data_IF_892907699601
#
_entry.id   IF_892907699601
#
_cell.length_a   1.000
_cell.length_b   1.000
_cell.length_c   1.000
_cell.angle_alpha   90.00
_cell.angle_beta   90.00
_cell.angle_gamma   90.00
#
_symmetry.space_group_name_H-M   'P 1'
#
loop_
_entity.id
_entity.type
_entity.pdbx_description
1 polymer ?
#
# COMPACT_ATOMS: atom_id res chain seq x y z
N UNK A 1 3.38 26.20 -1.35
CA UNK A 1 3.28 24.86 -1.21
C UNK A 1 3.49 23.59 -1.25
N UNK A 2 3.92 22.75 -0.14
CA UNK A 2 4.56 21.12 -0.58
C UNK A 2 3.92 20.45 -0.76
N UNK A 3 3.80 19.32 -1.70
CA UNK A 3 3.15 18.41 -1.36
C UNK A 3 2.83 16.94 -0.88
N UNK A 4 3.71 17.48 0.18
CA UNK A 4 3.68 17.13 1.55
C UNK A 4 2.46 17.36 2.24
N UNK A 5 2.00 18.53 2.41
CA UNK A 5 0.84 19.20 2.58
C UNK A 5 -0.77 18.59 2.36
N UNK A 6 -0.51 17.95 0.77
CA UNK A 6 -1.47 17.37 0.33
C UNK A 6 -2.49 16.27 1.04
N UNK A 7 -3.52 17.04 2.08
CA UNK A 7 -4.65 16.01 2.48
C UNK A 7 -5.03 14.98 1.56
N UNK A 8 -5.45 15.81 0.05
CA UNK A 8 -6.23 14.13 -0.69
C UNK A 8 -5.39 13.08 -1.32
N UNK A 9 -3.52 13.38 -1.15
CA UNK A 9 -2.62 12.54 -1.53
C UNK A 9 -2.81 11.48 0.19
N UNK A 10 -3.21 12.28 0.91
CA UNK A 10 -2.87 11.41 2.25
C UNK A 10 -3.76 10.35 2.50
N UNK A 11 -5.66 11.00 1.91
CA UNK A 11 -6.41 10.02 1.82
C UNK A 11 -6.64 9.12 1.06
N UNK A 12 -5.89 9.08 -0.59
CA UNK A 12 -5.62 8.29 -1.49
C UNK A 12 -4.63 6.98 -0.11
N UNK A 13 -3.42 7.38 -0.31
CA UNK A 13 -2.57 6.30 0.78
C UNK A 13 -3.48 5.98 1.88
N UNK A 14 -4.35 6.07 2.44
CA UNK A 14 -5.18 5.37 3.50
C UNK A 14 -5.99 4.59 3.10
N UNK A 15 -7.00 5.17 1.78
CA UNK A 15 -7.95 4.10 1.42
C UNK A 15 -6.90 3.13 0.66
N UNK A 16 -5.67 3.55 0.44
CA UNK A 16 -5.04 1.87 -0.49
C UNK A 16 -4.68 0.82 1.16
N UNK A 17 -4.43 1.41 2.08
CA UNK A 17 -3.87 0.47 3.18
C UNK A 17 -2.39 1.12 3.81
N UNK A 18 -2.29 2.26 3.14
CA UNK A 18 -0.59 2.40 3.58
C UNK A 18 -0.95 3.95 5.14
N UNK A 19 -2.11 3.41 5.59
CA UNK A 19 -1.98 3.89 7.06
C UNK A 19 -1.19 4.56 8.10
N UNK A 20 -0.80 5.45 8.14
CA UNK A 20 -0.12 5.98 9.40
C UNK A 20 -0.39 7.54 9.96
N UNK A 21 -0.88 7.08 11.52
CA UNK A 21 -2.13 7.61 12.25
C UNK A 21 -1.02 9.58 12.65
N UNK A 22 -0.09 9.14 12.80
CA UNK A 22 1.25 10.09 12.84
C UNK A 22 0.85 11.09 11.88
N UNK A 23 0.48 10.87 10.43
CA UNK A 23 0.03 11.86 9.59
C UNK A 23 -1.08 12.99 10.22
N UNK A 24 -1.73 12.51 10.60
CA UNK A 24 -3.04 13.54 11.40
C UNK A 24 -2.61 13.89 12.21
N UNK A 25 -1.40 14.12 13.27
CA UNK A 25 -0.71 15.10 14.08
C UNK A 25 -0.25 15.89 13.49
N UNK A 26 0.56 15.74 12.23
CA UNK A 26 1.86 16.42 11.40
C UNK A 26 1.90 17.08 10.51
N UNK A 27 0.38 16.85 10.31
CA UNK A 27 -0.48 17.85 9.08
C UNK A 27 -1.26 19.26 9.00
N UNK A 28 -0.57 19.82 8.74
CA UNK A 28 -1.45 21.66 8.84
C UNK A 28 -2.31 21.76 7.50
N UNK A 29 -3.63 21.86 8.19
CA UNK A 29 -4.75 21.42 7.29
C UNK A 29 -6.14 22.26 8.17
N UNK A 30 -6.96 22.58 7.49
CA UNK A 30 -8.31 23.41 8.17
C UNK A 30 -8.98 21.98 8.69
N UNK A 31 -9.65 22.89 9.59
CA UNK A 31 -10.49 21.60 10.48
C UNK A 31 -11.23 20.73 10.00
N UNK A 32 -11.75 21.18 8.87
CA UNK A 32 -12.62 20.28 8.09
C UNK A 32 -11.62 18.86 7.43
N UNK A 33 -10.74 19.22 6.83
CA UNK A 33 -10.10 18.68 6.33
C UNK A 33 -9.07 17.53 7.64
N UNK A 34 -8.90 17.17 8.19
CA UNK A 34 -8.44 16.98 9.48
C UNK A 34 -9.74 16.14 9.86
N UNK A 35 -10.67 16.44 10.06
CA UNK A 35 -11.84 15.66 10.37
C UNK A 35 -11.93 14.49 9.35
N UNK A 36 -12.09 14.86 7.74
CA UNK A 36 -11.69 13.69 6.75
C UNK A 36 -10.67 13.33 6.97
N UNK A 37 -9.69 13.27 7.23
CA UNK A 37 -8.52 12.67 6.90
C UNK A 37 -8.82 11.47 8.33
N UNK A 38 -9.22 12.15 9.27
CA UNK A 38 -9.11 10.83 10.80
C UNK A 38 -9.91 10.29 10.42
N UNK A 39 -11.61 10.12 9.66
CA UNK A 39 -12.41 9.50 8.88
C UNK A 39 -12.14 8.34 7.86
N UNK A 40 -11.14 9.24 7.05
CA UNK A 40 -10.14 7.78 5.83
C UNK A 40 -9.60 7.17 6.77
N UNK A 41 -8.94 7.37 7.53
CA UNK A 41 -7.97 6.75 8.98
C UNK A 41 -8.70 5.70 9.47
N UNK A 42 -9.94 5.83 10.24
CA UNK A 42 -10.50 4.82 10.63
C UNK A 42 -11.62 3.82 9.85
N UNK A 43 -11.68 4.22 8.48
CA UNK A 43 -12.79 3.44 7.73
C UNK A 43 -11.55 2.64 6.90
N UNK A 44 -12.33 1.41 6.86
CA UNK A 44 -11.90 0.32 6.09
C UNK A 44 -11.17 0.19 4.68
N UNK A 45 -9.63 0.21 4.32
CA UNK A 45 -9.11 0.24 3.09
C UNK A 45 -9.27 -0.95 2.22
N UNK A 46 -8.66 0.00 0.95
CA UNK A 46 -9.10 -1.50 -0.24
C UNK A 46 -8.40 -3.08 0.24
N UNK A 47 -7.37 -2.76 0.76
CA UNK A 47 -6.71 -3.64 1.10
C UNK A 47 -7.68 -4.97 2.36
N UNK A 48 -7.84 -3.79 3.24
CA UNK A 48 -9.17 -4.34 4.40
C UNK A 48 -10.50 -5.60 3.35
N UNK A 49 -10.29 -4.35 2.18
CA UNK A 49 -12.29 -5.63 0.96
C UNK A 49 -11.23 -6.34 0.80
N UNK A 50 -9.87 -6.66 0.06
CA UNK A 50 -9.43 -7.63 -0.75
C UNK A 50 -9.63 -8.75 0.85
N UNK A 51 -9.13 -8.42 1.65
CA UNK A 51 -8.63 -9.92 2.75
C UNK A 51 -10.30 -10.22 3.01
N UNK A 52 -10.92 -9.35 3.30
CA UNK A 52 -12.50 -9.83 3.53
C UNK A 52 -13.30 -10.68 2.64
N UNK A 53 -12.56 -10.30 1.22
CA UNK A 53 -13.32 -11.03 0.15
C UNK A 53 -12.86 -12.33 -0.42
N UNK A 54 -11.42 -12.72 0.08
CA UNK A 54 -10.32 -13.73 0.05
C UNK A 54 -11.28 -14.85 1.13
N UNK A 55 -11.58 -14.18 2.16
CA UNK A 55 -12.22 -14.65 3.51
C UNK A 55 -13.23 -15.13 2.98
N UNK A 56 -14.06 -14.41 2.16
CA UNK A 56 -15.52 -14.76 1.72
C UNK A 56 -15.49 -16.02 0.79
N UNK A 57 -14.05 -15.87 0.25
CA UNK A 57 -14.12 -17.23 -1.16
C UNK A 57 -13.77 -18.26 -0.67
N UNK A 58 -13.28 -18.68 0.54
CA UNK A 58 -13.07 -19.97 1.52
C UNK A 58 -11.43 -19.61 1.57
N UNK A 59 -10.44 -18.67 1.72
CA UNK A 59 -9.22 -18.54 2.05
C UNK A 59 -9.10 -17.59 3.46
N UNK A 60 -8.78 -19.05 4.44
CA UNK A 60 -9.05 -18.57 5.42
C UNK A 60 -7.91 -17.90 5.92
N UNK A 61 -8.31 -16.72 7.10
CA UNK A 61 -7.08 -15.81 7.23
C UNK A 61 -6.77 -16.32 8.72
N UNK A 62 -5.58 -17.50 8.76
CA UNK A 62 -4.74 -18.08 10.09
C UNK A 62 -3.64 -17.34 10.21
N UNK A 63 -3.52 -16.66 11.68
CA UNK A 63 -3.90 -16.76 12.64
C UNK A 63 -5.31 -15.58 12.15
N UNK A 64 -6.29 -15.51 13.28
CA UNK A 64 -7.01 -14.21 13.04
C UNK A 64 -6.58 -12.78 13.23
N UNK A 65 -6.91 -12.27 12.60
CA UNK A 65 -6.52 -10.31 12.42
C UNK A 65 -5.93 -10.09 13.71
N UNK A 66 -4.78 -10.00 13.96
CA UNK A 66 -4.31 -8.60 15.26
C UNK A 66 -5.15 -7.53 15.30
N UNK A 67 -5.49 -6.91 16.45
CA UNK A 67 -5.96 -5.25 16.43
C UNK A 67 -5.02 -4.48 15.91
N UNK A 68 -5.36 -4.04 14.87
CA UNK A 68 -4.29 -3.51 13.67
C UNK A 68 -3.69 -2.30 14.41
N UNK A 69 -2.45 -2.51 14.90
CA UNK A 69 -1.43 -2.03 14.66
C UNK A 69 -1.37 -0.78 13.66
N UNK A 70 -1.88 0.64 13.70
CA UNK A 70 -1.80 1.43 12.99
C UNK A 70 -0.86 1.36 11.94
N UNK A 71 -0.20 0.91 10.81
CA UNK A 71 0.72 0.93 9.87
C UNK A 71 0.34 0.01 8.67
N UNK A 72 1.58 0.66 7.50
CA UNK A 72 1.18 0.09 5.94
C UNK A 72 0.40 -1.33 6.16
N UNK A 73 0.09 -1.67 4.98
CA UNK A 73 -0.27 -3.60 4.80
C UNK A 73 0.97 -3.97 4.81
N UNK A 74 1.81 -4.72 6.26
CA UNK A 74 2.76 -5.69 6.40
C UNK A 74 2.03 -7.07 5.05
N UNK A 75 3.59 -7.35 4.91
CA UNK A 75 3.22 -9.10 4.18
C UNK A 75 2.70 -10.00 5.04
N UNK A 76 1.56 -10.34 4.81
CA UNK A 76 1.35 -11.69 5.51
C UNK A 76 1.14 -13.61 5.09
N UNK A 77 1.55 -13.83 5.99
CA UNK A 77 2.00 -15.29 5.68
C UNK A 77 0.44 -16.07 4.84
N UNK A 78 -0.63 -15.54 5.39
CA UNK A 78 -2.01 -16.13 5.22
C UNK A 78 -1.93 -15.46 3.62
N UNK A 79 -1.98 -14.62 3.48
CA UNK A 79 -2.35 -13.43 2.12
C UNK A 79 -1.11 -14.18 1.19
N UNK A 80 0.12 -14.84 1.60
CA UNK A 80 0.92 -15.47 0.52
C UNK A 80 0.46 -16.62 0.23
N UNK A 81 -0.02 -17.51 1.01
CA UNK A 81 -0.78 -18.80 0.59
C UNK A 81 -2.17 -18.91 -0.29
N UNK A 82 -2.76 -18.24 0.02
CA UNK A 82 -3.97 -17.41 -0.67
C UNK A 82 -3.51 -16.93 -1.72
N UNK A 83 -2.85 -16.58 -2.13
CA UNK A 83 -2.05 -15.72 -3.91
C UNK A 83 -1.49 -16.93 -4.35
N UNK A 84 -0.92 -17.65 -3.63
CA UNK A 84 -0.07 -18.80 -4.78
C UNK A 84 -1.26 -19.69 -4.99
N UNK A 85 -1.90 -20.08 -4.17
CA UNK A 85 -3.30 -21.16 -4.77
C UNK A 85 -4.18 -20.51 -5.84
N UNK A 86 -4.16 -19.13 -5.88
CA UNK A 86 -5.23 -18.20 -6.76
C UNK A 86 -4.30 -18.38 -8.24
N UNK A 87 -3.02 -18.07 -7.97
CA UNK A 87 -2.11 -17.97 -9.01
C UNK A 87 -1.71 -19.78 -9.66
N UNK A 88 -1.97 -20.44 -8.84
CA UNK A 88 -1.48 -21.83 -9.53
C UNK A 88 -3.18 -22.37 -10.17
N UNK A 89 -4.15 -22.06 -9.30
CA UNK A 89 -5.11 -22.54 -10.00
C UNK A 89 -6.16 -21.63 -10.83
N UNK A 90 -5.47 -20.89 -12.11
CA UNK A 90 -6.14 -20.09 -12.66
C UNK A 90 -7.44 -19.82 -13.21
N UNK A 91 -7.73 -21.04 -13.36
CA UNK A 91 -9.11 -21.65 -13.96
C UNK A 91 -10.20 -21.41 -13.11
N UNK A 92 -9.56 -21.70 -11.50
CA UNK A 92 -10.83 -21.71 -10.63
C UNK A 92 -10.81 -20.33 -9.89
N UNK A 93 -10.38 -19.62 -10.13
CA UNK A 93 -10.20 -18.26 -9.62
C UNK A 93 -10.05 -17.11 -10.65
N UNK A 94 -9.96 -17.03 -12.13
CA UNK A 94 -10.15 -16.18 -12.99
C UNK A 94 -10.67 -14.81 -12.48
N UNK A 95 -11.65 -14.91 -11.80
CA UNK A 95 -11.81 -13.18 -11.47
C UNK A 95 -10.79 -12.61 -10.67
N UNK A 96 -10.21 -13.39 -9.37
CA UNK A 96 -9.28 -13.37 -8.09
C UNK A 96 -8.10 -12.64 -9.05
N UNK A 97 -7.09 -14.14 -10.05
CA UNK A 97 -6.14 -13.61 -10.67
C UNK A 97 -6.29 -12.29 -11.61
N UNK A 98 -7.36 -12.16 -12.25
CA UNK A 98 -7.52 -10.49 -12.83
C UNK A 98 -7.71 -9.39 -11.33
N UNK A 99 -8.19 -9.71 -10.63
CA UNK A 99 -8.48 -8.81 -9.24
C UNK A 99 -6.97 -8.32 -9.20
N UNK A 100 -6.25 -9.11 -8.78
CA UNK A 100 -4.79 -9.13 -8.47
C UNK A 100 -4.02 -8.38 -9.61
N UNK A 101 -4.12 -8.71 -10.57
CA UNK A 101 -3.22 -7.95 -11.42
C UNK A 101 -3.47 -6.43 -11.99
N UNK A 102 -4.90 -5.95 -11.41
CA UNK A 102 -5.24 -4.88 -11.73
C UNK A 102 -4.55 -4.00 -10.60
N UNK A 103 -4.39 -4.83 -9.00
CA UNK A 103 -3.84 -4.48 -7.91
C UNK A 103 -2.81 -3.74 -7.71
N UNK A 104 -1.61 -5.10 -8.69
CA UNK A 104 -0.35 -4.82 -8.61
C UNK A 104 0.02 -3.74 -9.70
N UNK A 105 -0.69 -3.80 -10.85
CA UNK A 105 -0.22 -2.32 -11.52
C UNK A 105 -0.79 -1.05 -11.48
N UNK A 106 -1.73 -0.89 -10.44
CA UNK A 106 -1.99 -0.34 -9.58
C UNK A 106 -0.96 0.74 -8.35
N UNK A 107 -0.20 -0.66 -7.76
CA UNK A 107 0.84 -0.04 -6.89
C UNK A 107 2.44 0.18 -7.62
N UNK A 108 2.29 -0.71 -8.78
CA UNK A 108 3.37 -0.04 -9.84
C UNK A 108 3.06 1.24 -10.20
N UNK A 109 1.86 2.00 -10.43
CA UNK A 109 1.75 2.90 -11.05
C UNK A 109 1.89 3.93 -9.71
N UNK A 110 1.64 3.55 -8.59
CA UNK A 110 1.80 4.62 -7.32
C UNK A 110 3.41 4.58 -7.45
N UNK A 111 4.15 3.55 -7.52
CA UNK A 111 5.65 3.48 -7.03
C UNK A 111 6.62 4.48 -8.13
N UNK A 112 6.19 4.14 -9.37
CA UNK A 112 6.53 5.15 -11.02
C UNK A 112 6.13 6.54 -10.51
N UNK A 113 5.13 6.77 -9.72
CA UNK A 113 4.66 8.51 -9.56
C UNK A 113 5.12 8.87 -8.49
N UNK A 114 5.85 8.32 -7.35
CA UNK A 114 7.04 8.43 -6.50
C UNK A 114 8.48 8.21 -6.85
N UNK A 115 8.84 7.70 -7.74
CA UNK A 115 10.28 7.82 -8.04
C UNK A 115 10.09 9.01 -9.30
N UNK A 116 9.49 9.52 -9.84
CA UNK A 116 8.98 10.27 -10.78
C UNK A 116 8.97 11.48 -9.89
N UNK A 117 8.25 12.16 -8.93
CA UNK A 117 8.06 12.96 -8.34
C UNK A 117 9.49 13.29 -7.47
N UNK A 118 10.28 12.25 -6.85
CA UNK A 118 11.33 12.25 -6.14
C UNK A 118 12.36 13.13 -7.41
N UNK A 119 12.58 12.28 -8.57
CA UNK A 119 13.58 13.31 -9.23
C UNK A 119 13.18 14.56 -10.11
N UNK A 120 11.56 14.87 -10.39
CA UNK A 120 11.61 16.29 -10.77
C UNK A 120 11.98 17.58 -9.73
N UNK A 121 11.10 16.47 -8.06
CA UNK A 121 12.25 17.66 -7.27
C UNK A 121 13.48 17.97 -6.92
N UNK A 122 14.09 16.90 -7.12
CA UNK A 122 15.54 17.12 -7.28
C UNK A 122 16.39 17.83 -8.41
N UNK A 123 15.83 17.82 -9.39
CA UNK A 123 16.26 18.12 -10.60
C UNK A 123 15.69 19.78 -10.33
N UNK A 124 14.78 20.00 -9.81
CA UNK A 124 14.63 21.66 -9.50
C UNK A 124 14.93 22.54 -8.19
N UNK A 125 15.12 21.53 -7.35
CA UNK A 125 15.53 22.48 -6.09
C UNK A 125 16.84 21.78 -5.81
N UNK A 126 17.49 19.96 -5.83
CA UNK A 126 18.94 19.63 -5.26
C UNK A 126 18.52 19.31 -4.47
N UNK A 127 19.46 18.93 -3.23
CA UNK A 127 19.09 18.15 -2.03
C UNK A 127 18.89 19.31 -1.02
N UNK A 128 18.14 20.29 -1.08
CA UNK A 128 17.82 21.55 -0.32
C UNK A 128 16.81 20.58 0.57
N UNK A 129 16.54 21.32 2.11
CA UNK A 129 15.49 21.29 2.90
C UNK A 129 14.60 21.39 1.81
N UNK A 130 12.98 20.98 2.02
CA UNK A 130 11.65 21.31 1.58
C UNK A 130 11.52 22.50 2.07
N UNK A 131 10.44 23.51 1.51
CA UNK A 131 9.80 24.03 2.48
C UNK A 131 8.71 24.33 3.58
N UNK A 132 8.36 23.02 3.45
CA UNK A 132 7.60 22.87 4.81
C UNK A 132 8.59 21.68 5.51
N UNK A 133 9.39 22.02 5.89
CA UNK A 133 10.17 21.76 7.48
C UNK A 133 10.96 20.23 6.49
N UNK A 134 10.41 19.42 6.03
CA UNK A 134 10.87 18.04 5.53
C UNK A 134 12.30 17.84 5.44
N UNK A 135 13.03 17.02 5.15
CA UNK A 135 14.07 16.85 4.44
C UNK A 135 14.45 16.74 3.52
N UNK A 136 12.94 17.43 2.37
CA UNK A 136 13.21 17.41 1.25
C UNK A 136 13.55 16.09 0.64
N UNK A 137 13.98 15.96 -0.64
CA UNK A 137 14.48 14.93 -1.31
C UNK A 137 14.69 13.27 -0.80
N UNK A 138 15.61 13.73 0.80
CA UNK A 138 15.46 12.49 1.40
C UNK A 138 14.19 11.68 1.99
N UNK A 139 13.55 12.48 2.02
CA UNK A 139 12.19 11.97 2.72
C UNK A 139 11.26 11.40 1.49
N UNK A 140 11.44 12.00 0.12
CA UNK A 140 10.33 11.44 -0.48
C UNK A 140 11.34 10.46 -1.15
N UNK A 141 12.38 10.23 -0.99
CA UNK A 141 13.18 8.63 -1.28
C UNK A 141 12.97 7.64 -0.17
N UNK A 142 13.00 8.22 1.23
CA UNK A 142 11.72 6.96 1.92
C UNK A 142 10.87 6.63 1.70
N UNK A 143 9.96 7.08 0.66
CA UNK A 143 8.75 6.35 0.43
C UNK A 143 8.70 5.72 -0.66
N UNK A 144 10.06 5.31 -1.53
CA UNK A 144 9.80 5.03 -2.59
C UNK A 144 9.81 2.88 -1.87
N UNK A 145 10.60 2.58 -1.41
CA UNK A 145 10.09 1.23 -0.41
C UNK A 145 8.63 1.08 -0.75
N UNK A 146 7.68 2.03 -0.37
CA UNK A 146 6.41 1.40 0.32
C UNK A 146 5.37 0.94 -0.66
N UNK A 147 4.88 -0.38 -0.50
CA UNK A 147 3.81 -0.67 -1.39
C UNK A 147 2.58 -1.31 -1.19
N UNK A 148 1.43 -0.60 -1.65
CA UNK A 148 -0.11 -1.01 -0.99
C UNK A 148 -0.06 -2.41 -0.54
N UNK A 149 0.18 -3.23 -2.10
CA UNK A 149 0.17 -4.82 -1.46
C UNK A 149 1.42 -5.45 -1.85
N UNK A 150 2.12 -5.21 -0.89
CA UNK A 150 3.53 -5.95 -0.89
C UNK A 150 3.16 -7.54 -1.37
N UNK A 151 2.00 -8.32 -0.99
CA UNK A 151 2.31 -9.52 -1.00
C UNK A 151 2.16 -10.30 -2.51
N UNK A 152 1.47 -8.81 -3.13
CA UNK A 152 1.44 -9.55 -4.68
C UNK A 152 2.47 -9.24 -4.88
N UNK A 153 3.69 -8.54 -5.08
CA UNK A 153 4.92 -8.45 -5.58
C UNK A 153 5.26 -9.45 -5.21
N UNK A 154 5.56 -9.77 -3.48
CA UNK A 154 6.48 -11.57 -3.04
C UNK A 154 5.85 -12.52 -3.35
N UNK A 155 4.62 -12.89 -4.30
CA UNK A 155 4.03 -14.60 -4.68
C UNK A 155 5.02 -14.58 -5.74
N UNK A 156 5.37 -13.77 -6.57
CA UNK A 156 5.85 -14.10 -7.73
C UNK A 156 7.58 -14.97 -7.96
N UNK A 157 8.33 -14.42 -6.50
CA UNK A 157 8.86 -15.39 -6.32
C UNK A 157 8.47 -16.80 -6.15
N UNK A 158 7.72 -16.98 -5.48
CA UNK A 158 6.75 -18.61 -5.04
C UNK A 158 6.32 -19.06 -6.14
N UNK A 159 5.61 -18.90 -7.21
CA UNK A 159 4.82 -19.57 -8.38
C UNK A 159 5.91 -20.11 -8.99
N UNK A 160 5.73 -21.19 -9.49
CA UNK A 160 6.02 -22.21 -10.12
C UNK A 160 7.77 -22.88 -9.92
N UNK A 161 7.72 -22.60 -8.07
CA UNK A 161 8.53 -23.85 -8.02
C UNK A 161 8.00 -25.40 -7.57
N UNK A 162 9.10 -26.26 -8.56
CA UNK A 162 8.59 -27.83 -7.91
C UNK A 162 8.80 -28.42 -6.87
N UNK A 163 8.17 -28.80 -6.18
CA UNK A 163 8.65 -28.90 -4.84
C UNK A 163 10.08 -29.40 -5.02
N UNK A 164 11.38 -29.44 -3.90
CA UNK A 164 12.32 -30.03 -3.95
C UNK A 164 12.05 -31.31 -3.21
N UNK A 165 12.07 -32.49 -3.86
CA UNK A 165 12.27 -33.91 -3.69
C UNK A 165 13.44 -34.05 -2.76
N UNK A 166 13.21 -34.37 -1.66
CA UNK A 166 14.02 -34.55 -0.70
C UNK A 166 14.39 -35.84 -0.34
#
# INVERSE_FOLDING_TARGET
ASGFQSVQFRELEFLLGLKDPAVCGRLVCEPEEADRLQRRLAAPSLSDAVDDLLVRRGFPRDPPPAPSAAGASAPEEWRLRALVRIYEEPEAHADLVALCEVLIEMDECLALWRAHHVQMVERMIGAKRGTGGSEGVTYLRSTLPKRAFPDLWRVRSHLGQEPEEH
#
